data_IF_162144963114
#
_entry.id   IF_162144963114
#
_cell.length_a   1.000
_cell.length_b   1.000
_cell.length_c   1.000
_cell.angle_alpha   90.00
_cell.angle_beta   90.00
_cell.angle_gamma   90.00
#
_symmetry.space_group_name_H-M   'P 1'
#
loop_
_entity.id
_entity.type
_entity.pdbx_description
1 polymer ?
#
# COMPACT_ATOMS: atom_id res chain seq x y z
N UNK A 1 4.26 5.70 10.48
CA UNK A 1 3.33 4.26 10.58
C UNK A 1 3.10 3.43 9.40
N UNK A 2 3.59 2.17 9.18
CA UNK A 2 2.99 1.44 8.13
C UNK A 2 2.01 0.43 8.37
N UNK A 3 0.68 0.58 7.52
CA UNK A 3 -0.27 -0.01 8.02
C UNK A 3 -0.69 -1.13 6.36
N UNK A 4 -0.60 -2.56 7.06
CA UNK A 4 -0.81 -3.61 5.61
C UNK A 4 -0.47 -4.94 6.57
N UNK A 5 -0.90 -5.74 6.13
CA UNK A 5 -0.98 -5.76 4.52
C UNK A 5 -2.16 -5.02 4.11
N UNK A 6 -2.29 -3.83 3.12
CA UNK A 6 -3.92 -3.79 2.46
C UNK A 6 -4.08 -4.30 1.67
N UNK A 7 -3.46 -5.39 0.69
CA UNK A 7 -3.53 -6.10 -0.54
C UNK A 7 -2.68 -7.98 -0.23
N UNK A 8 -3.19 -8.35 -1.06
CA UNK A 8 -2.59 -9.88 0.02
C UNK A 8 -1.04 -9.84 -1.60
N UNK A 9 0.32 -10.06 -0.82
CA UNK A 9 1.03 -9.97 -1.79
C UNK A 9 2.04 -11.50 -1.55
N UNK A 10 2.86 -11.49 -2.56
CA UNK A 10 4.08 -12.55 -2.76
C UNK A 10 5.47 -12.36 -1.82
N UNK A 11 5.70 -11.02 -1.52
CA UNK A 11 6.49 -10.50 -1.32
C UNK A 11 7.11 -10.88 0.34
N UNK A 12 6.02 -11.28 0.89
CA UNK A 12 6.14 -11.76 2.28
C UNK A 12 4.93 -12.57 2.34
N UNK A 13 5.41 -14.03 2.24
CA UNK A 13 4.13 -15.28 2.52
C UNK A 13 3.66 -15.14 3.92
N UNK A 14 4.36 -14.60 4.94
CA UNK A 14 4.06 -14.60 6.37
C UNK A 14 3.30 -12.90 7.19
N UNK A 15 2.66 -12.27 5.73
CA UNK A 15 2.64 -11.03 6.20
C UNK A 15 1.13 -11.11 6.91
N UNK A 16 0.47 -12.09 6.96
CA UNK A 16 -0.92 -12.40 7.59
C UNK A 16 -2.11 -12.30 6.77
N UNK A 17 -3.31 -12.00 7.05
CA UNK A 17 -4.62 -11.55 5.94
C UNK A 17 -4.68 -10.26 5.72
N UNK A 18 -4.83 -9.99 4.00
CA UNK A 18 -4.95 -8.39 3.92
C UNK A 18 -6.13 -8.24 4.91
N UNK A 19 -5.54 -7.05 5.20
CA UNK A 19 -6.93 -6.15 6.09
C UNK A 19 -7.65 -4.92 5.48
N UNK A 20 -7.42 -5.00 3.74
CA UNK A 20 -8.56 -4.65 2.93
C UNK A 20 -8.41 -2.98 3.24
N UNK A 21 -9.51 -2.27 2.52
CA UNK A 21 -9.37 -0.88 2.55
C UNK A 21 -10.26 -0.01 3.84
N UNK A 22 -11.50 -0.96 3.76
CA UNK A 22 -12.18 -0.68 5.51
C UNK A 22 -11.29 -1.26 6.66
N UNK A 23 -10.07 -2.01 6.50
CA UNK A 23 -9.49 -1.82 7.66
C UNK A 23 -8.02 -0.90 7.68
N UNK A 24 -7.19 -0.38 6.51
CA UNK A 24 -6.75 0.48 6.53
C UNK A 24 -7.59 1.68 7.12
N UNK A 25 -8.77 2.31 6.93
CA UNK A 25 -9.14 3.09 7.20
C UNK A 25 -9.67 2.94 8.23
N UNK A 26 -9.97 1.59 8.84
CA UNK A 26 -10.37 2.35 10.86
C UNK A 26 -9.36 2.21 11.41
N UNK A 27 -7.87 1.70 10.60
CA UNK A 27 -6.80 2.32 11.62
C UNK A 27 -6.26 3.48 11.02
N UNK A 28 -6.17 4.24 10.45
CA UNK A 28 -5.88 5.82 10.10
C UNK A 28 -6.52 6.54 10.86
N UNK A 29 -7.74 6.40 10.95
CA UNK A 29 -8.93 6.92 11.80
C UNK A 29 -8.86 6.83 13.30
N UNK A 30 -8.11 5.02 13.56
CA UNK A 30 -7.91 5.29 15.17
C UNK A 30 -6.86 6.01 15.80
N UNK A 31 -5.28 6.03 14.78
CA UNK A 31 -4.18 6.66 15.52
C UNK A 31 -3.92 7.60 15.01
N UNK A 32 -4.82 8.27 14.58
CA UNK A 32 -3.88 10.36 14.69
C UNK A 32 -2.53 10.58 14.30
N UNK A 33 -1.81 9.43 13.63
CA UNK A 33 -0.56 9.72 13.49
C UNK A 33 -0.74 9.57 11.85
N UNK A 34 0.51 10.26 11.52
CA UNK A 34 0.46 10.38 9.81
C UNK A 34 0.93 8.29 9.42
N UNK A 35 0.60 7.75 8.40
CA UNK A 35 0.11 6.78 8.00
C UNK A 35 0.22 6.42 6.47
N UNK A 36 1.35 5.37 6.03
CA UNK A 36 1.74 4.58 4.79
C UNK A 36 0.60 3.31 4.85
N UNK A 37 0.34 3.23 3.32
CA UNK A 37 -0.23 1.61 3.21
C UNK A 37 0.65 1.09 2.54
N UNK A 38 0.73 -0.65 3.07
CA UNK A 38 1.57 -1.09 2.75
C UNK A 38 1.06 -2.42 2.36
N UNK A 39 2.15 -3.47 1.06
CA UNK A 39 1.42 -4.78 0.82
C UNK A 39 0.41 -4.79 -0.06
N UNK A 40 1.00 -5.12 -0.96
CA UNK A 40 0.39 -5.78 -2.52
C UNK A 40 0.19 -3.99 -3.08
N UNK A 41 0.25 -3.25 -2.87
CA UNK A 41 0.16 -1.73 -3.51
C UNK A 41 0.76 -1.84 -4.60
N UNK A 42 0.43 -1.10 -5.80
CA UNK A 42 0.90 -1.15 -7.51
C UNK A 42 -0.12 0.27 -7.73
N UNK A 43 0.60 0.89 -9.48
CA UNK A 43 -0.33 1.69 -9.83
C UNK A 43 -2.49 1.86 -9.91
N UNK A 44 -2.28 0.71 -9.95
CA UNK A 44 -3.67 0.18 -10.01
C UNK A 44 -4.68 0.21 -9.15
N UNK A 45 -3.99 0.38 -7.50
CA UNK A 45 -4.67 0.29 -6.30
C UNK A 45 -4.04 1.58 -5.46
N UNK A 46 -2.67 1.89 -5.72
CA UNK A 46 -2.61 3.05 -4.86
C UNK A 46 -3.23 4.05 -4.44
N UNK A 47 -4.16 4.84 -6.02
CA UNK A 47 -5.31 6.21 -5.17
C UNK A 47 -6.32 5.39 -4.72
N UNK A 48 -6.79 4.25 -4.07
CA UNK A 48 -7.54 4.02 -3.28
C UNK A 48 -6.93 3.65 -1.43
N UNK A 49 -5.82 3.70 -1.81
CA UNK A 49 -5.52 3.54 -0.41
C UNK A 49 -5.47 5.07 0.39
N UNK A 50 -4.82 6.05 -0.23
CA UNK A 50 -4.33 7.48 -0.20
C UNK A 50 -6.11 7.79 -0.34
N UNK A 51 -7.42 7.59 -0.69
CA UNK A 51 -8.65 7.39 -0.28
C UNK A 51 -9.09 7.02 0.94
N UNK A 52 -8.48 6.05 1.28
CA UNK A 52 -9.05 5.44 2.34
C UNK A 52 -8.17 6.06 3.91
N UNK A 53 -7.65 7.50 3.71
CA UNK A 53 -6.82 8.07 4.50
C UNK A 53 -5.58 7.75 4.60
N UNK A 54 -4.66 6.62 3.76
CA UNK A 54 -3.28 6.91 3.99
C UNK A 54 -2.74 8.28 3.50
N UNK A 55 -1.25 8.53 3.86
CA UNK A 55 -0.67 9.42 3.04
C UNK A 55 0.13 9.66 2.38
N UNK A 56 0.41 8.00 2.41
CA UNK A 56 1.38 7.81 1.22
C UNK A 56 1.21 5.89 1.51
N UNK A 57 1.92 5.31 0.19
CA UNK A 57 1.86 4.34 -0.58
C UNK A 57 3.93 3.41 -0.12
N UNK A 58 3.45 2.86 0.29
CA UNK A 58 5.02 2.00 0.31
C UNK A 58 4.89 0.63 -0.60
N UNK A 59 5.88 0.54 -1.76
CA UNK A 59 5.20 -0.33 -2.56
C UNK A 59 7.15 -1.18 -2.79
N UNK A 60 7.49 -2.17 -3.28
CA UNK A 60 8.40 -3.24 -3.54
C UNK A 60 8.35 -3.55 -4.69
N UNK A 61 7.56 -4.73 -5.06
CA UNK A 61 7.18 -5.57 -6.19
C UNK A 61 6.79 -4.85 -7.07
N UNK A 62 5.93 -3.40 -7.14
CA UNK A 62 5.67 -2.85 -7.92
C UNK A 62 6.80 -2.06 -8.42
N UNK A 63 7.76 -1.67 -8.23
CA UNK A 63 9.05 -1.08 -8.69
C UNK A 63 10.48 -2.28 -9.07
N UNK A 64 10.61 -2.77 -8.02
CA UNK A 64 11.45 -3.52 -8.14
C UNK A 64 11.27 -4.66 -9.32
N UNK A 65 10.35 -5.17 -9.48
CA UNK A 65 10.06 -6.23 -10.72
C UNK A 65 9.55 -5.88 -12.02
N UNK A 66 10.06 -4.28 -12.17
CA UNK A 66 9.78 -3.71 -13.30
C UNK A 66 10.27 -3.61 -14.35
N UNK A 67 10.67 -3.63 -15.51
CA UNK A 67 11.45 -3.29 -17.01
C UNK A 67 11.96 -2.09 -16.51
N UNK A 68 11.01 -1.20 -16.69
CA UNK A 68 11.25 0.42 -15.78
C UNK A 68 10.41 0.68 -14.86
N UNK A 69 11.62 0.78 -14.09
CA UNK A 69 11.09 1.51 -12.50
C UNK A 69 11.00 3.01 -12.51
N UNK A 70 11.50 3.80 -13.31
CA UNK A 70 11.07 5.11 -13.57
C UNK A 70 9.74 5.11 -13.92
N UNK A 71 9.34 4.91 -14.97
CA UNK A 71 7.76 4.66 -15.65
C UNK A 71 6.67 3.89 -14.79
N UNK A 72 7.67 3.00 -14.11
CA UNK A 72 6.58 2.39 -12.99
C UNK A 72 5.97 3.29 -11.60
N UNK A 73 7.49 3.91 -10.87
CA UNK A 73 7.02 5.15 -10.34
C UNK A 73 6.19 6.17 -10.53
N UNK A 74 6.53 6.65 -11.86
CA UNK A 74 5.64 7.64 -12.65
C UNK A 74 4.18 7.27 -12.60
N UNK A 75 3.81 6.17 -12.44
CA UNK A 75 2.38 5.65 -12.37
C UNK A 75 1.94 5.22 -11.13
N UNK A 76 2.57 5.70 -9.75
CA UNK A 76 1.89 5.55 -9.27
C UNK A 76 1.21 6.35 -8.70
N UNK A 77 1.79 7.94 -9.06
CA UNK A 77 1.53 9.57 -8.95
C UNK A 77 0.14 9.54 -9.63
#
# INVERSE_FOLDING_TARGET
MGVGPVYTTATKANSGAAIGLEGLAAVTRAVGLRSVAIGGIGASNAAACIAAGAEGVAVVSAIMGADDPQAAAQALL
#
